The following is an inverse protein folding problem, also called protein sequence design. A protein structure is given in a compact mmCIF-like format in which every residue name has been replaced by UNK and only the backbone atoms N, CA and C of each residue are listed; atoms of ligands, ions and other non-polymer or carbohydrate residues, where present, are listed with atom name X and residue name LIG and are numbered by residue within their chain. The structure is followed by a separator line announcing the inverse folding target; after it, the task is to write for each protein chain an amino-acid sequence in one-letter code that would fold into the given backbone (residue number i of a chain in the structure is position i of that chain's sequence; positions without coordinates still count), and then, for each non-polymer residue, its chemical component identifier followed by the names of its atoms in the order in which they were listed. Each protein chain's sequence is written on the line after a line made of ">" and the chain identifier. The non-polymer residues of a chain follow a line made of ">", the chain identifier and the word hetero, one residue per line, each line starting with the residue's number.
data_IF_500921441520
#
_entry.id   IF_500921441520
#
_cell.length_a   1.000
_cell.length_b   1.000
_cell.length_c   1.000
_cell.angle_alpha   90.00
_cell.angle_beta   90.00
_cell.angle_gamma   90.00
#
_symmetry.space_group_name_H-M   'P 1'
#
loop_
_entity.id
_entity.type
_entity.pdbx_description
1 polymer ?
#
# COMPACT_ATOMS: atom_id res chain seq x y z
N UNK A 1 -16.29 21.92 -8.14
CA UNK A 1 -17.66 21.51 -8.31
C UNK A 1 -17.36 19.73 -8.06
N UNK A 2 -18.07 19.22 -7.81
CA UNK A 2 -17.75 17.41 -6.72
C UNK A 2 -17.07 16.58 -8.15
N UNK A 3 -16.37 16.29 -7.92
CA UNK A 3 -15.52 15.23 -8.78
C UNK A 3 -15.40 13.60 -7.81
N UNK A 4 -16.05 12.56 -8.28
CA UNK A 4 -15.74 11.20 -7.49
C UNK A 4 -14.54 10.09 -7.87
N UNK A 5 -13.88 10.05 -7.27
CA UNK A 5 -12.42 9.13 -7.68
C UNK A 5 -12.44 8.07 -6.90
N UNK A 6 -11.84 7.02 -7.79
CA UNK A 6 -11.91 5.41 -7.68
C UNK A 6 -10.45 5.67 -7.20
N UNK A 7 -10.30 5.16 -5.93
CA UNK A 7 -8.75 4.58 -5.58
C UNK A 7 -8.43 3.43 -5.51
N UNK A 8 -7.39 3.05 -5.73
CA UNK A 8 -6.76 1.83 -5.69
C UNK A 8 -5.58 1.42 -4.90
N UNK A 9 -5.61 0.58 -3.63
CA UNK A 9 -4.22 0.19 -3.20
C UNK A 9 -2.88 -0.21 -4.13
N UNK A 10 -1.61 0.31 -4.23
CA UNK A 10 -1.04 -0.58 -4.51
C UNK A 10 -0.81 -2.10 -4.22
N UNK A 11 -1.05 -2.83 -5.29
CA UNK A 11 -0.48 -4.41 -5.01
C UNK A 11 -2.24 -4.95 -4.70
N UNK A 12 -3.19 -3.94 -4.52
CA UNK A 12 -4.32 -5.17 -4.40
C UNK A 12 -5.12 -5.17 -5.65
N UNK A 13 -6.61 -6.09 -5.98
CA UNK A 13 -7.51 -6.18 -6.77
C UNK A 13 -8.22 -5.01 -6.80
N UNK A 14 -9.08 -4.85 -8.03
CA UNK A 14 -10.26 -3.75 -8.34
C UNK A 14 -11.16 -4.11 -7.33
N UNK A 15 -11.36 -5.38 -7.11
CA UNK A 15 -12.54 -5.98 -5.98
C UNK A 15 -11.91 -4.64 -4.64
N UNK A 16 -11.13 -4.13 -4.54
CA UNK A 16 -10.89 -3.23 -3.21
C UNK A 16 -10.60 -1.92 -3.24
N UNK A 17 -10.87 -1.49 -4.49
CA UNK A 17 -10.80 -0.27 -4.96
C UNK A 17 -12.09 0.81 -3.90
N UNK A 18 -12.03 1.98 -3.54
CA UNK A 18 -13.02 2.40 -3.04
C UNK A 18 -13.15 3.67 -3.57
N UNK A 19 -14.57 4.59 -3.29
CA UNK A 19 -14.71 5.84 -3.64
C UNK A 19 -14.74 6.88 -2.73
N UNK A 20 -13.45 8.26 -3.31
CA UNK A 20 -13.65 9.36 -2.28
C UNK A 20 -14.39 10.39 -3.18
N UNK A 21 -15.26 11.09 -2.53
CA UNK A 21 -15.81 12.19 -2.85
C UNK A 21 -15.18 13.84 -2.83
N UNK A 22 -14.75 14.38 -3.61
CA UNK A 22 -13.83 15.70 -3.14
C UNK A 22 -14.17 16.51 -4.07
N UNK A 23 -13.65 18.11 -3.93
CA UNK A 23 -14.69 19.55 -4.88
C UNK A 23 -12.51 19.38 -5.58
N UNK A 24 -13.00 19.77 -7.01
CA UNK A 24 -12.06 20.17 -7.76
C UNK A 24 -11.31 21.19 -7.44
N UNK A 25 -11.88 22.31 -6.90
CA UNK A 25 -10.95 23.24 -6.25
C UNK A 25 -9.80 22.96 -5.18
N UNK A 26 -9.95 21.79 -4.53
CA UNK A 26 -9.45 21.16 -3.12
C UNK A 26 -7.88 20.88 -3.92
N UNK A 27 -6.82 20.88 -2.85
CA UNK A 27 -5.99 20.91 -3.45
C UNK A 27 -5.52 19.00 -3.13
N UNK A 28 -5.05 18.28 -4.13
CA UNK A 28 -4.48 16.97 -3.38
C UNK A 28 -3.87 16.60 -1.89
N UNK A 29 -3.36 17.74 -1.68
CA UNK A 29 -3.29 17.48 -0.18
C UNK A 29 -4.56 16.40 0.91
N UNK A 30 -5.69 17.33 0.47
CA UNK A 30 -6.71 16.85 0.98
C UNK A 30 -7.85 15.79 0.52
N UNK A 31 -6.99 15.45 -0.78
CA UNK A 31 -7.39 13.77 -1.24
C UNK A 31 -6.52 12.86 -0.32
N UNK A 32 -5.19 13.09 -0.09
CA UNK A 32 -4.27 12.71 0.72
C UNK A 32 -5.41 11.96 2.28
N UNK A 33 -5.33 12.81 3.34
CA UNK A 33 -6.69 13.09 4.03
C UNK A 33 -7.95 12.03 3.60
N UNK A 34 -8.94 12.68 2.74
CA UNK A 34 -9.62 11.42 2.76
C UNK A 34 -9.58 10.23 2.09
N UNK A 35 -8.52 9.90 1.56
CA UNK A 35 -7.95 8.33 1.42
C UNK A 35 -7.65 7.95 2.65
N UNK A 36 -6.85 8.39 3.83
CA UNK A 36 -6.28 7.84 4.81
C UNK A 36 -7.51 7.85 5.77
N UNK A 37 -8.22 8.90 5.95
CA UNK A 37 -10.07 8.56 6.62
C UNK A 37 -10.30 7.52 6.39
N UNK A 38 -10.55 7.43 4.89
CA UNK A 38 -11.23 6.28 4.27
C UNK A 38 -10.75 4.99 4.54
N UNK A 39 -9.44 4.40 4.50
CA UNK A 39 -8.26 3.43 5.33
C UNK A 39 -8.27 3.19 6.41
N UNK A 40 -8.86 4.37 7.35
CA UNK A 40 -8.50 3.84 8.75
C UNK A 40 -9.54 2.37 9.16
N UNK A 41 -8.78 1.76 10.07
CA UNK A 41 -7.42 2.29 10.68
C UNK A 41 -6.22 1.72 10.24
N UNK A 42 -6.07 0.90 8.82
CA UNK A 42 -4.93 0.68 7.91
C UNK A 42 -3.86 1.56 7.76
N UNK A 43 -4.14 2.81 7.26
CA UNK A 43 -3.41 3.90 6.90
C UNK A 43 -3.14 4.97 8.67
N UNK A 44 -3.75 4.91 9.81
CA UNK A 44 -3.19 5.31 10.88
C UNK A 44 -1.76 6.33 11.18
N UNK A 45 -0.90 4.82 10.80
CA UNK A 45 0.34 4.16 11.72
C UNK A 45 1.36 5.17 10.54
N UNK A 46 0.98 6.10 9.87
CA UNK A 46 2.20 7.05 8.92
C UNK A 46 0.98 8.66 8.68
N UNK A 47 1.34 9.84 9.05
CA UNK A 47 0.62 11.01 8.51
C UNK A 47 0.28 10.99 7.03
N UNK A 48 -0.38 11.75 6.75
CA UNK A 48 -1.44 11.18 5.05
C UNK A 48 -0.53 12.06 4.34
N UNK A 49 0.29 12.95 4.59
CA UNK A 49 1.45 13.70 2.81
C UNK A 49 2.35 12.24 2.87
N UNK A 50 2.88 11.03 3.71
CA UNK A 50 3.77 10.15 3.08
C UNK A 50 2.77 9.50 2.30
N UNK A 51 1.60 9.39 2.15
CA UNK A 51 0.87 8.67 0.80
C UNK A 51 1.51 9.64 -0.16
N UNK A 52 1.85 8.48 -1.15
CA UNK A 52 2.14 8.66 -2.81
C UNK A 52 0.81 8.63 -3.77
N UNK A 53 0.35 9.04 -4.64
CA UNK A 53 -0.89 9.39 -5.36
C UNK A 53 -0.43 9.36 -7.12
N UNK A 54 -0.88 8.69 -7.92
CA UNK A 54 -0.99 8.39 -9.03
C UNK A 54 -1.68 8.31 -9.80
N UNK A 55 -2.10 9.25 -11.10
CA UNK A 55 -3.37 9.57 -11.81
C UNK A 55 -3.26 8.55 -12.48
N UNK A 56 -4.34 7.39 -12.80
CA UNK A 56 -4.11 6.32 -14.00
C UNK A 56 -5.35 6.62 -14.92
N UNK A 57 -5.93 5.40 -15.51
CA UNK A 57 -7.10 5.34 -16.06
C UNK A 57 -6.72 3.77 -16.60
N UNK A 58 -7.14 2.81 -15.69
CA UNK A 58 -6.96 1.52 -15.53
C UNK A 58 -8.92 1.03 -15.90
N UNK A 59 -9.27 0.31 -16.21
CA UNK A 59 -10.54 -0.41 -16.38
C UNK A 59 -10.47 -1.05 -15.14
N UNK A 60 -12.11 -1.40 -14.95
CA UNK A 60 -12.07 -2.00 -13.87
C UNK A 60 -12.22 -3.24 -13.38
N UNK A 61 -12.27 -3.99 -14.70
CA UNK A 61 -12.54 -5.04 -15.78
C UNK A 61 -10.93 -6.47 -15.54
N UNK A 62 -9.85 -5.50 -15.27
CA UNK A 62 -8.71 -5.59 -16.13
C UNK A 62 -7.47 -5.73 -14.73
N UNK A 63 -7.59 -6.67 -13.87
CA UNK A 63 -6.86 -6.78 -12.84
C UNK A 63 -5.10 -6.81 -13.29
N UNK A 64 -5.38 -7.88 -14.08
CA UNK A 64 -3.87 -8.42 -15.08
C UNK A 64 -2.84 -6.77 -15.16
N UNK A 65 -3.75 -5.34 -15.90
CA UNK A 65 -2.78 -4.73 -15.79
C UNK A 65 -1.92 -4.13 -14.54
N UNK A 66 -3.05 -4.39 -13.52
CA UNK A 66 -2.16 -3.88 -12.26
C UNK A 66 -1.23 -4.47 -12.16
N UNK A 67 -0.99 -5.92 -12.18
CA UNK A 67 0.47 -7.05 -12.06
C UNK A 67 1.68 -6.12 -12.63
N UNK A 68 1.72 -5.41 -13.72
CA UNK A 68 2.29 -4.90 -14.35
C UNK A 68 2.57 -3.34 -14.32
N UNK A 69 1.81 -2.33 -13.43
CA UNK A 69 1.94 -1.17 -13.65
C UNK A 69 2.88 -0.32 -13.47
N UNK A 70 3.73 0.00 -14.34
CA UNK A 70 4.57 0.99 -13.94
C UNK A 70 4.11 2.60 -14.28
N UNK A 71 4.53 3.10 -12.59
CA UNK A 71 4.13 4.61 -12.06
C UNK A 71 5.26 5.01 -12.71
N UNK A 72 5.06 6.25 -13.71
CA UNK A 72 6.04 7.27 -14.57
C UNK A 72 5.98 8.40 -13.07
N UNK A 73 7.03 9.25 -13.21
CA UNK A 73 7.10 10.47 -12.16
C UNK A 73 6.19 11.51 -12.88
N UNK A 74 5.72 11.22 -13.60
CA UNK A 74 4.53 12.34 -14.51
C UNK A 74 3.34 12.04 -14.30
N UNK A 75 3.10 10.84 -13.52
CA UNK A 75 1.53 10.81 -12.97
C UNK A 75 1.35 11.15 -11.90
N UNK A 76 2.63 11.35 -11.28
CA UNK A 76 2.39 11.90 -9.60
C UNK A 76 1.45 13.38 -9.16
N UNK A 77 0.53 13.13 -8.34
CA UNK A 77 -0.10 13.87 -8.00
C UNK A 77 0.23 14.95 -6.91
N UNK A 78 1.11 16.13 -7.15
CA UNK A 78 1.28 16.48 -6.26
C UNK A 78 0.63 17.11 -5.20
N UNK A 79 0.70 17.45 -3.80
CA UNK A 79 -0.06 17.76 -2.48
C UNK A 79 -0.09 19.13 -3.17
N UNK A 80 0.35 20.17 -3.52
CA UNK A 80 0.76 21.54 -3.99
C UNK A 80 -0.58 21.80 -5.28
N UNK A 81 -1.08 21.34 -5.83
CA UNK A 81 -1.91 21.22 -6.72
C UNK A 81 -3.69 21.11 -6.68
N UNK A 82 -4.49 21.45 -7.33
CA UNK A 82 -5.80 21.60 -7.23
C UNK A 82 -5.96 20.14 -7.72
N UNK A 83 -7.41 19.09 -7.62
CA UNK A 83 -7.25 18.07 -8.42
C UNK A 83 -8.29 18.87 -9.97
N UNK A 84 -8.84 19.37 -10.20
CA UNK A 84 -9.27 20.07 -11.42
C UNK A 84 -7.92 20.14 -12.05
N UNK A 85 -6.92 20.55 -11.72
CA UNK A 85 -5.31 20.42 -12.57
C UNK A 85 -5.62 19.24 -13.46
N UNK A 86 -5.90 18.14 -12.52
CA UNK A 86 -5.56 16.87 -12.98
C UNK A 86 -7.03 16.01 -14.01
N UNK A 87 -7.98 16.69 -13.17
CA UNK A 87 -9.16 16.14 -13.64
C UNK A 87 -10.24 17.47 -14.56
N UNK A 88 -9.72 18.28 -16.03
CA UNK A 88 -10.56 19.18 -16.47
C UNK A 88 -11.77 18.79 -16.84
N UNK A 89 -11.90 17.75 -17.33
CA UNK A 89 -13.17 16.89 -17.67
C UNK A 89 -13.56 15.77 -16.53
N UNK A 90 -15.23 15.07 -16.35
CA UNK A 90 -15.27 14.41 -15.29
C UNK A 90 -14.58 12.67 -15.76
N UNK A 91 -14.06 12.55 -15.01
CA UNK A 91 -13.40 10.90 -15.23
C UNK A 91 -14.01 9.76 -15.76
N UNK A 92 -13.46 8.88 -17.05
CA UNK A 92 -14.33 7.86 -16.96
C UNK A 92 -14.94 6.72 -15.73
N UNK A 93 -16.45 6.66 -16.20
CA UNK A 93 -16.79 5.70 -15.19
C UNK A 93 -16.19 4.04 -15.56
N UNK A 94 -16.13 3.69 -14.61
CA UNK A 94 -15.70 1.99 -13.97
C UNK A 94 -14.18 2.13 -14.24
N UNK A 95 -13.51 3.34 -14.01
CA UNK A 95 -12.01 3.02 -14.60
C UNK A 95 -11.27 3.07 -12.90
N UNK A 96 -10.27 2.79 -12.80
CA UNK A 96 -9.30 2.96 -11.08
C UNK A 96 -8.93 4.63 -11.59
N UNK A 97 -9.15 5.56 -10.97
CA UNK A 97 -8.46 6.61 -11.25
C UNK A 97 -7.02 7.39 -10.86
N UNK A 98 -6.94 6.84 -9.30
CA UNK A 98 -5.88 7.33 -8.27
C UNK A 98 -5.37 5.48 -7.82
N UNK A 99 -3.86 5.66 -7.69
CA UNK A 99 -2.75 4.38 -7.49
C UNK A 99 -2.13 5.21 -6.30
N UNK A 100 -2.79 4.74 -4.94
CA UNK A 100 -2.25 4.98 -3.35
C UNK A 100 -1.18 3.90 -3.58
N UNK A 101 -0.45 4.44 -3.14
CA UNK A 101 0.92 3.83 -2.79
C UNK A 101 1.56 4.51 -1.17
N UNK A 102 1.30 3.73 -0.56
CA UNK A 102 1.84 3.91 1.06
C UNK A 102 3.19 3.60 1.52
N UNK A 103 3.82 4.83 2.15
CA UNK A 103 4.88 4.61 2.64
C UNK A 103 5.72 3.00 2.56
N UNK A 104 6.72 3.16 2.11
CA UNK A 104 7.23 1.64 2.86
C UNK A 104 7.71 1.55 4.00
N UNK A 105 6.59 0.57 4.79
CA UNK A 105 6.91 0.09 6.16
C UNK A 105 7.96 0.31 6.52
N UNK A 106 8.33 1.57 7.35
CA UNK A 106 9.49 1.33 8.70
C UNK A 106 8.51 0.74 9.11
N UNK A 107 9.57 -0.74 10.01
CA UNK A 107 8.91 -1.40 10.83
C UNK A 107 8.16 -1.33 11.78
N UNK A 108 7.16 -1.28 12.21
CA UNK A 108 6.40 -1.01 13.66
C UNK A 108 7.25 -1.90 14.89
N UNK A 109 7.51 -1.42 15.56
CA UNK A 109 7.56 -2.10 17.11
C UNK A 109 7.36 -3.73 17.25
N UNK A 110 6.35 -4.04 16.76
CA UNK A 110 5.75 -5.63 16.55
C UNK A 110 5.97 -6.28 15.60
N UNK A 111 6.51 -5.88 14.22
CA UNK A 111 7.31 -6.27 12.99
C UNK A 111 8.26 -6.73 13.78
N UNK A 112 9.19 -5.68 14.56
CA UNK A 112 10.32 -5.48 14.88
C UNK A 112 10.54 -7.19 16.10
N UNK A 113 9.47 -6.72 17.16
CA UNK A 113 9.60 -7.94 18.31
C UNK A 113 9.24 -9.08 17.56
N UNK A 114 8.30 -9.39 16.36
CA UNK A 114 7.84 -10.70 15.84
C UNK A 114 9.47 -11.18 15.17
N UNK A 115 10.15 -10.39 14.38
CA UNK A 115 11.36 -10.68 14.14
C UNK A 115 12.36 -11.58 14.97
N UNK A 116 12.48 -10.56 16.11
CA UNK A 116 12.84 -11.05 17.27
C UNK A 116 13.14 -12.25 17.71
N UNK A 117 11.28 -12.60 17.94
CA UNK A 117 10.81 -14.19 18.39
C UNK A 117 11.58 -14.68 17.47
N UNK A 118 11.03 -14.56 16.09
CA UNK A 118 11.63 -15.98 14.73
C UNK A 118 13.09 -16.39 15.27
N UNK A 119 13.88 -14.98 15.05
CA UNK A 119 15.11 -15.43 15.14
C UNK A 119 15.38 -16.24 16.47
N UNK A 120 14.68 -16.00 17.64
CA UNK A 120 15.24 -16.52 18.77
C UNK A 120 14.68 -18.18 19.10
N UNK A 121 13.77 -18.31 18.05
CA UNK A 121 12.84 -19.85 17.80
C UNK A 121 14.05 -20.62 16.86
N UNK A 122 14.42 -19.90 15.75
CA UNK A 122 15.37 -20.44 14.98
C UNK A 122 16.33 -20.93 15.51
N UNK A 123 17.22 -20.33 16.85
CA UNK A 123 18.61 -20.32 17.45
C UNK A 123 18.22 -21.67 18.20
N UNK A 124 17.18 -21.85 18.96
CA UNK A 124 16.74 -22.58 19.73
C UNK A 124 16.46 -23.90 18.83
N UNK A 125 15.73 -23.94 17.97
CA UNK A 125 15.56 -25.29 16.52
C UNK A 125 16.65 -25.66 16.33
N UNK A 126 18.08 -25.08 15.56
CA UNK A 126 19.58 -25.33 15.28
C UNK A 126 20.10 -25.70 16.43
N UNK A 127 19.99 -25.65 17.95
CA UNK A 127 20.32 -25.96 19.03
C UNK A 127 19.92 -27.46 19.00
N UNK A 128 18.45 -28.18 18.96
CA UNK A 128 18.08 -28.77 19.09
C UNK A 128 18.41 -29.84 18.24
N UNK A 129 18.97 -29.46 16.91
CA UNK A 129 19.43 -30.42 15.96
C UNK A 129 20.50 -30.91 15.77
N UNK A 130 21.32 -29.55 16.17
CA UNK A 130 22.93 -30.16 16.85
C UNK A 130 22.40 -31.34 18.17
N UNK A 131 22.20 -30.68 18.81
CA UNK A 131 22.03 -31.92 19.96
C UNK A 131 21.80 -33.74 19.55
N UNK A 132 20.41 -33.30 18.98
CA UNK A 132 20.25 -34.86 18.11
C UNK A 132 21.36 -35.19 17.82
N UNK A 133 22.20 -34.87 16.52
CA UNK A 133 23.05 -35.76 15.93
C UNK A 133 24.34 -36.07 16.72
N UNK A 134 24.61 -35.04 17.82
CA UNK A 134 25.64 -35.75 19.17
C UNK A 134 24.89 -36.79 19.59
N UNK A 135 23.63 -37.30 20.04
CA UNK A 135 23.18 -37.97 20.81
C UNK A 135 22.75 -39.37 20.34
N UNK A 136 22.93 -39.30 18.38
CA UNK A 136 22.51 -40.93 17.63
C UNK A 136 24.35 -41.06 17.31
N UNK A 137 25.06 -40.01 17.56
CA UNK A 137 26.88 -40.73 16.91
C UNK A 137 27.29 -41.16 18.54
N UNK A 138 27.05 -41.29 19.74
CA UNK A 138 27.77 -41.79 20.49
C UNK A 138 27.41 -43.21 21.07
N UNK A 139 25.82 -43.79 20.33
CA UNK A 139 25.88 -45.03 20.33
C UNK A 139 26.09 -46.36 19.46
N UNK A 140 27.23 -45.57 17.88
CA UNK A 140 27.96 -46.66 18.01
C UNK A 140 29.45 -46.60 17.82
N UNK A 141 29.82 -46.93 19.17
CA UNK A 141 31.00 -47.41 18.85
C UNK A 141 30.93 -48.86 20.26
#
# INVERSE_FOLDING_TARGET
>A
MSITLLCLVKGNKTANAFAVDIDSGKLVSHLKDAIKAKKSPVFDNFPADELRLWKKEIPDDQDDLLSNLTLNYGDELLATREIGDYWTEKPPKRNIHVIVEPPESTATSEVLKLREEVASLQALLNKSTHGMYKIVGRETS
#
